data_IF_736601376088
#
_entry.id   IF_736601376088
#
_cell.length_a   1.000
_cell.length_b   1.000
_cell.length_c   1.000
_cell.angle_alpha   90.00
_cell.angle_beta   90.00
_cell.angle_gamma   90.00
#
_symmetry.space_group_name_H-M   'P 1'
#
loop_
_entity.id
_entity.type
_entity.pdbx_description
1 polymer ?
#
# COMPACT_ATOMS: atom_id res chain seq x y z
N UNK A 1 -19.18 -3.43 -15.09
CA UNK A 1 -20.38 -2.66 -15.83
C UNK A 1 -19.41 -1.38 -16.01
N UNK A 2 -20.03 -0.55 -17.24
CA UNK A 2 -18.96 0.59 -17.86
C UNK A 2 -18.31 1.54 -17.03
N UNK A 3 -18.55 1.95 -16.17
CA UNK A 3 -17.41 2.37 -15.02
C UNK A 3 -16.78 1.82 -13.51
N UNK A 4 -17.76 0.29 -13.97
CA UNK A 4 -17.10 -0.14 -12.66
C UNK A 4 -15.78 -1.24 -13.37
N UNK A 5 -15.02 -1.55 -13.01
CA UNK A 5 -13.63 -2.65 -13.24
C UNK A 5 -13.45 -3.69 -11.58
N UNK A 6 -13.24 -4.53 -12.25
CA UNK A 6 -12.90 -5.61 -10.85
C UNK A 6 -11.55 -6.20 -11.19
N UNK A 7 -11.17 -6.22 -9.91
CA UNK A 7 -9.11 -6.74 -9.94
C UNK A 7 -9.67 -8.62 -10.42
N UNK A 8 -9.90 -8.53 -11.02
CA UNK A 8 -10.16 -9.99 -11.85
C UNK A 8 -8.88 -11.30 -11.91
N UNK A 9 -7.53 -10.37 -12.04
CA UNK A 9 -6.56 -11.16 -11.93
C UNK A 9 -5.90 -11.28 -10.76
N UNK A 10 -5.89 -10.14 -9.88
CA UNK A 10 -5.56 -10.69 -8.45
C UNK A 10 -6.20 -10.73 -7.20
N UNK A 11 -7.75 -11.09 -7.93
CA UNK A 11 -8.39 -11.83 -7.12
C UNK A 11 -7.69 -13.44 -7.44
N UNK A 12 -7.57 -13.68 -9.08
CA UNK A 12 -7.16 -15.52 -9.28
C UNK A 12 -6.20 -15.23 -8.74
N UNK A 13 -5.02 -14.36 -9.05
CA UNK A 13 -3.54 -14.72 -8.16
C UNK A 13 -3.66 -14.87 -6.57
N UNK A 14 -4.14 -14.23 -5.85
CA UNK A 14 -4.74 -14.56 -4.31
C UNK A 14 -5.39 -16.01 -4.22
N UNK A 15 -6.28 -16.59 -5.08
CA UNK A 15 -6.92 -17.74 -4.79
C UNK A 15 -5.97 -18.70 -4.73
N UNK A 16 -4.87 -19.14 -6.45
CA UNK A 16 -3.86 -19.73 -6.36
C UNK A 16 -2.74 -19.81 -5.60
N UNK A 17 -2.38 -18.21 -4.86
CA UNK A 17 -1.55 -18.59 -3.58
C UNK A 17 -1.46 -19.25 -2.60
N UNK A 18 -3.20 -19.07 -2.21
CA UNK A 18 -3.84 -19.89 -1.05
C UNK A 18 -4.03 -21.31 -1.15
N UNK A 19 -4.30 -22.06 -2.47
CA UNK A 19 -3.76 -23.02 -2.71
C UNK A 19 -2.97 -23.74 -2.71
N UNK A 20 -1.82 -23.29 -3.25
CA UNK A 20 -0.19 -23.44 -2.70
C UNK A 20 0.23 -23.73 -1.24
N UNK A 21 -0.25 -22.41 -0.55
CA UNK A 21 -0.04 -22.52 0.88
C UNK A 21 -0.53 -23.54 1.54
N UNK A 22 -1.56 -24.50 1.47
CA UNK A 22 -1.99 -25.29 2.01
C UNK A 22 -1.51 -26.74 0.98
N UNK A 23 -0.72 -26.83 0.03
CA UNK A 23 -0.02 -27.79 0.15
C UNK A 23 1.48 -28.20 0.62
N UNK A 24 1.53 -27.42 1.12
CA UNK A 24 3.11 -27.74 2.01
C UNK A 24 2.64 -28.79 3.63
N UNK A 25 1.66 -28.80 3.72
CA UNK A 25 0.93 -29.28 5.09
C UNK A 25 1.51 -31.00 4.45
N UNK A 26 0.62 -30.89 2.95
CA UNK A 26 0.90 -32.54 3.09
C UNK A 26 1.81 -32.69 2.39
N UNK A 27 3.14 -31.99 1.98
CA UNK A 27 4.34 -32.26 1.43
C UNK A 27 5.45 -32.80 3.16
N UNK A 28 5.07 -31.50 3.88
CA UNK A 28 5.58 -32.07 5.51
C UNK A 28 4.48 -33.48 6.41
N UNK A 29 3.86 -33.66 5.95
CA UNK A 29 3.05 -34.90 6.80
C UNK A 29 3.94 -36.12 5.51
N UNK A 30 3.89 -36.17 4.50
CA UNK A 30 4.88 -37.31 3.61
C UNK A 30 5.80 -37.10 4.24
N UNK A 31 6.91 -36.48 4.63
CA UNK A 31 8.38 -36.41 4.91
C UNK A 31 8.59 -36.81 6.25
N UNK A 32 7.26 -36.31 7.20
CA UNK A 32 7.72 -36.90 8.99
C UNK A 32 7.47 -38.20 8.96
N UNK A 33 6.52 -39.22 8.22
CA UNK A 33 5.84 -40.42 8.39
C UNK A 33 6.97 -41.68 7.23
N UNK A 34 8.05 -41.08 6.84
CA UNK A 34 8.82 -42.19 5.86
C UNK A 34 9.80 -42.74 7.37
N UNK A 35 9.59 -44.01 6.82
CA UNK A 35 10.56 -45.17 7.88
C UNK A 35 11.82 -45.69 7.26
N UNK A 36 12.45 -45.92 7.81
CA UNK A 36 13.79 -45.80 7.45
C UNK A 36 14.39 -45.50 6.00
N UNK A 37 15.02 -46.48 5.35
CA UNK A 37 15.29 -45.84 4.05
C UNK A 37 14.48 -45.82 3.02
N UNK A 38 13.07 -46.10 3.27
CA UNK A 38 12.05 -45.52 2.10
C UNK A 38 10.71 -46.48 2.50
N UNK A 39 9.33 -45.71 2.80
CA UNK A 39 8.39 -46.10 2.58
C UNK A 39 7.38 -45.77 1.03
N UNK A 40 6.63 -46.84 0.50
CA UNK A 40 6.05 -45.74 -0.82
C UNK A 40 4.51 -45.30 -0.78
N UNK A 41 4.36 -45.10 0.74
CA UNK A 41 2.88 -44.05 0.85
C UNK A 41 3.39 -42.62 0.56
N UNK A 42 4.74 -42.26 0.54
CA UNK A 42 4.98 -41.08 -0.54
C UNK A 42 4.76 -41.04 -1.78
N UNK A 43 4.51 -41.67 -2.70
CA UNK A 43 4.01 -41.92 -4.64
C UNK A 43 2.87 -41.30 -4.66
N UNK A 44 1.72 -41.21 -4.09
CA UNK A 44 0.75 -40.86 -4.43
C UNK A 44 0.51 -39.14 -4.07
N UNK A 45 1.07 -38.53 -3.03
CA UNK A 45 0.78 -37.92 -2.16
C UNK A 45 1.97 -36.59 -3.37
N UNK A 46 3.04 -37.27 -3.56
CA UNK A 46 3.84 -36.55 -4.23
C UNK A 46 3.78 -35.89 -5.92
N UNK A 47 2.59 -37.07 -6.46
CA UNK A 47 2.17 -36.99 -7.98
C UNK A 47 1.27 -36.00 -7.68
N UNK A 48 0.46 -35.55 -6.91
CA UNK A 48 -0.50 -34.37 -6.85
C UNK A 48 0.39 -32.93 -6.44
N UNK A 49 0.96 -32.79 -5.55
CA UNK A 49 1.82 -31.83 -4.39
C UNK A 49 3.00 -31.44 -5.77
N UNK A 50 3.54 -32.53 -6.21
CA UNK A 50 4.97 -31.44 -7.05
C UNK A 50 4.54 -31.09 -8.11
N UNK A 51 3.60 -31.33 -8.87
CA UNK A 51 3.31 -30.71 -10.31
C UNK A 51 2.58 -29.73 -10.13
N UNK A 52 1.63 -29.82 -8.87
CA UNK A 52 0.42 -28.82 -8.84
C UNK A 52 0.93 -27.82 -8.54
N UNK A 53 2.23 -27.72 -7.34
CA UNK A 53 2.74 -26.68 -6.55
C UNK A 53 3.87 -26.13 -7.73
N UNK A 54 4.30 -26.24 -9.11
CA UNK A 54 4.65 -25.78 -9.89
C UNK A 54 4.51 -25.20 -10.77
N UNK A 55 2.86 -25.99 -11.06
CA UNK A 55 1.76 -25.14 -12.53
C UNK A 55 0.98 -23.97 -11.66
N UNK A 56 0.56 -23.94 -10.55
CA UNK A 56 0.39 -23.35 -9.62
C UNK A 56 0.84 -22.16 -9.25
N UNK A 57 2.03 -22.33 -9.04
CA UNK A 57 3.38 -21.38 -8.93
C UNK A 57 3.69 -20.21 -10.12
N UNK A 58 3.79 -21.11 -11.41
CA UNK A 58 3.88 -20.44 -12.64
C UNK A 58 2.77 -19.56 -13.06
N UNK A 59 1.67 -19.82 -12.99
CA UNK A 59 0.30 -19.28 -13.13
C UNK A 59 0.01 -18.30 -12.26
N UNK A 60 0.86 -18.01 -11.02
CA UNK A 60 1.11 -16.64 -10.38
C UNK A 60 1.72 -16.25 -10.82
N UNK A 61 2.98 -16.30 -11.16
CA UNK A 61 3.68 -15.80 -11.61
C UNK A 61 3.30 -14.70 -13.11
N UNK A 62 2.98 -15.57 -13.80
CA UNK A 62 2.49 -14.86 -15.22
C UNK A 62 1.33 -14.04 -14.90
N UNK A 63 0.61 -14.16 -13.90
CA UNK A 63 -0.56 -13.08 -13.71
C UNK A 63 0.21 -12.12 -13.00
N UNK A 64 1.17 -12.45 -11.70
CA UNK A 64 1.85 -11.17 -11.06
C UNK A 64 2.72 -10.19 -12.13
N UNK A 65 3.11 -10.58 -13.21
CA UNK A 65 4.01 -10.16 -14.37
C UNK A 65 3.18 -9.10 -15.41
N UNK A 66 2.07 -10.13 -15.46
CA UNK A 66 0.91 -9.39 -16.23
C UNK A 66 -0.09 -7.84 -15.41
N UNK A 67 -0.49 -8.27 -14.51
CA UNK A 67 -0.13 -7.14 -13.44
C UNK A 67 0.43 -6.07 -13.11
N UNK A 68 1.86 -6.91 -13.06
CA UNK A 68 2.76 -5.55 -12.97
C UNK A 68 3.40 -4.42 -13.93
N UNK A 69 3.45 -5.46 -15.15
CA UNK A 69 3.47 -4.98 -16.60
C UNK A 69 2.41 -3.51 -17.18
N UNK A 70 1.01 -3.80 -16.45
CA UNK A 70 0.28 -3.09 -17.00
C UNK A 70 -0.54 -2.38 -16.21
N UNK A 71 -0.37 -2.35 -14.64
CA UNK A 71 -0.70 -1.35 -13.53
C UNK A 71 -1.03 0.05 -14.49
N UNK A 72 -1.95 0.23 -13.65
CA UNK A 72 -3.16 1.91 -14.29
C UNK A 72 -2.75 2.95 -12.79
N UNK A 73 -2.08 3.70 -12.58
CA UNK A 73 -2.39 4.92 -11.65
C UNK A 73 -2.72 5.91 -12.36
N UNK A 74 -3.66 6.37 -10.75
CA UNK A 74 -4.59 7.48 -11.03
C UNK A 74 -4.09 8.70 -10.30
N UNK A 75 -3.37 9.43 -10.92
CA UNK A 75 -2.86 10.33 -10.29
C UNK A 75 -3.93 11.88 -9.52
N UNK A 76 -4.76 12.14 -9.89
CA UNK A 76 -5.99 12.62 -10.02
C UNK A 76 -6.87 12.09 -8.59
N UNK A 77 -6.87 11.04 -8.73
CA UNK A 77 -7.80 10.48 -7.79
C UNK A 77 -6.92 10.68 -6.88
N UNK A 78 -5.56 9.81 -6.42
CA UNK A 78 -4.83 10.01 -5.51
C UNK A 78 -4.78 11.47 -4.76
N UNK A 79 -4.68 12.51 -5.35
CA UNK A 79 -4.48 13.58 -5.10
C UNK A 79 -5.76 14.42 -4.56
N UNK A 80 -6.61 14.09 -5.01
CA UNK A 80 -7.76 14.46 -4.69
C UNK A 80 -8.47 14.15 -3.45
N UNK A 81 -8.15 12.40 -2.82
CA UNK A 81 -8.43 11.84 -1.52
C UNK A 81 -7.17 12.42 -0.53
N UNK A 82 -6.11 12.73 -0.95
CA UNK A 82 -4.89 13.56 -0.25
C UNK A 82 -5.31 14.80 0.33
N UNK A 83 -5.83 15.78 -1.21
CA UNK A 83 -6.14 17.12 -0.53
C UNK A 83 -6.75 17.04 1.07
N UNK A 84 -8.32 15.80 0.95
CA UNK A 84 -9.47 16.15 1.34
C UNK A 84 -8.68 15.59 3.44
N UNK A 85 -7.26 15.04 2.90
CA UNK A 85 -6.87 14.61 4.40
C UNK A 85 -5.52 15.71 5.19
N UNK A 86 -4.59 16.05 4.20
CA UNK A 86 -3.96 16.97 4.21
C UNK A 86 -3.77 18.12 5.37
N UNK A 87 -4.57 18.18 5.73
CA UNK A 87 -5.50 18.95 6.94
C UNK A 87 -5.23 18.84 7.98
N UNK A 88 -5.87 17.14 8.09
CA UNK A 88 -5.38 16.66 9.63
C UNK A 88 -3.79 16.25 9.84
N UNK A 89 -3.36 15.96 8.68
CA UNK A 89 -2.30 15.29 8.59
C UNK A 89 -1.32 16.41 9.11
N UNK A 90 -1.28 17.56 8.37
CA UNK A 90 -0.40 18.54 8.58
C UNK A 90 -0.42 19.32 10.19
N UNK A 91 -1.04 18.92 11.03
CA UNK A 91 -1.47 19.48 12.19
C UNK A 91 -0.86 20.03 12.75
N UNK A 92 0.49 18.70 13.08
CA UNK A 92 1.62 19.37 13.87
C UNK A 92 2.57 20.56 13.20
N UNK A 93 2.58 20.12 11.65
CA UNK A 93 3.47 21.73 11.21
C UNK A 93 2.49 22.91 11.10
N UNK A 94 1.30 22.44 11.28
CA UNK A 94 0.55 24.05 11.60
C UNK A 94 0.96 23.99 13.13
N UNK A 95 0.78 23.39 13.98
CA UNK A 95 1.26 23.67 15.53
C UNK A 95 2.29 24.51 15.63
N UNK A 96 3.34 23.48 15.31
CA UNK A 96 4.95 24.56 15.11
C UNK A 96 4.54 25.89 14.66
N UNK A 97 4.62 25.89 13.39
CA UNK A 97 4.27 27.34 12.73
C UNK A 97 3.37 28.38 13.84
N UNK A 98 2.45 27.76 14.35
CA UNK A 98 1.44 29.07 14.91
C UNK A 98 2.09 29.56 16.42
N UNK A 99 2.62 28.65 16.96
CA UNK A 99 3.93 28.96 17.79
C UNK A 99 5.24 29.43 17.79
N UNK A 100 5.66 28.66 16.30
CA UNK A 100 6.38 30.23 15.86
C UNK A 100 6.18 31.24 16.22
N UNK A 101 5.17 31.42 15.31
CA UNK A 101 4.51 32.84 15.22
C UNK A 101 3.88 33.36 16.35
N UNK A 102 3.84 33.01 18.08
CA UNK A 102 4.70 33.71 18.97
C UNK A 102 3.13 33.23 19.92
N UNK A 103 2.16 32.60 19.30
CA UNK A 103 1.09 31.79 20.04
C UNK A 103 0.97 30.78 21.01
N UNK A 104 0.22 30.91 22.08
CA UNK A 104 0.51 29.82 23.28
C UNK A 104 0.04 28.06 22.60
N UNK A 105 1.06 27.31 23.00
CA UNK A 105 1.03 25.95 22.19
C UNK A 105 0.12 25.38 23.07
N UNK A 106 -0.71 25.39 24.26
CA UNK A 106 -1.67 24.84 24.49
C UNK A 106 -3.04 25.00 23.77
N UNK A 107 -3.08 26.65 23.77
CA UNK A 107 -4.24 27.05 23.40
C UNK A 107 -4.34 27.35 22.01
N UNK A 108 -3.06 26.92 21.35
CA UNK A 108 -3.61 26.60 19.51
C UNK A 108 -3.95 25.23 19.61
N UNK A 109 -3.20 24.34 19.94
CA UNK A 109 -3.09 22.70 20.00
C UNK A 109 -4.78 22.20 20.33
N UNK A 110 -5.57 23.04 21.72
CA UNK A 110 -6.93 22.82 21.64
C UNK A 110 -7.99 23.39 20.38
N UNK A 111 -7.30 24.70 20.10
CA UNK A 111 -7.88 25.11 19.03
C UNK A 111 -8.17 24.07 17.90
N UNK A 112 -7.01 23.57 17.35
CA UNK A 112 -6.73 22.40 16.46
C UNK A 112 -7.54 21.64 16.57
N UNK A 113 -7.53 20.81 17.84
CA UNK A 113 -8.38 19.95 17.84
C UNK A 113 -9.98 19.91 17.99
N UNK A 114 -10.13 21.19 18.73
CA UNK A 114 -11.81 21.62 18.32
C UNK A 114 -12.42 21.45 16.72
N UNK A 115 -11.32 22.58 15.87
CA UNK A 115 -11.98 22.78 14.76
C UNK A 115 -11.75 21.44 13.92
N UNK A 116 -10.74 20.01 14.32
CA UNK A 116 -10.44 19.47 13.75
C UNK A 116 -11.97 18.48 14.22
N UNK A 117 -12.06 18.39 15.33
CA UNK A 117 -13.30 17.57 15.32
C UNK A 117 -14.96 17.87 14.65
N UNK A 118 -14.99 19.27 14.89
CA UNK A 118 -16.17 20.19 14.19
C UNK A 118 -15.96 19.62 12.31
N UNK A 119 -14.97 19.99 11.87
CA UNK A 119 -14.80 19.39 10.91
C UNK A 119 -14.85 17.99 10.41
N UNK A 120 -14.58 16.93 10.88
CA UNK A 120 -14.80 15.77 11.40
C UNK A 120 -16.27 15.36 11.20
N UNK A 121 -16.69 16.21 12.21
CA UNK A 121 -18.45 16.11 12.30
C UNK A 121 -19.62 16.35 11.02
N UNK A 122 -18.93 17.40 10.42
CA UNK A 122 -19.15 17.69 9.09
C UNK A 122 -19.13 16.98 7.65
N UNK A 123 -17.73 16.29 7.72
CA UNK A 123 -17.80 15.09 7.13
C UNK A 123 -18.49 13.42 6.91
N UNK A 124 -18.71 13.49 8.28
CA UNK A 124 -19.77 12.56 8.80
C UNK A 124 -21.05 12.54 8.37
N UNK A 125 -21.98 13.93 8.45
CA UNK A 125 -22.95 14.26 7.34
C UNK A 125 -22.73 14.47 5.91
N UNK A 126 -21.69 14.71 5.67
CA UNK A 126 -21.31 13.92 4.16
C UNK A 126 -20.87 15.81 3.30
N UNK A 127 -20.38 16.50 4.02
CA UNK A 127 -20.12 17.98 3.58
C UNK A 127 -18.61 17.48 3.33
N UNK A 128 -17.79 18.73 2.90
CA UNK A 128 -16.51 18.25 2.51
C UNK A 128 -15.93 18.87 3.59
N UNK A 129 -14.44 18.62 3.49
CA UNK A 129 -13.50 19.07 4.76
C UNK A 129 -12.93 20.93 4.42
N UNK A 130 -14.00 21.28 5.83
CA UNK A 130 -13.85 22.69 6.08
C UNK A 130 -12.88 23.14 7.16
N UNK A 131 -11.92 22.39 7.40
CA UNK A 131 -10.79 22.68 8.35
C UNK A 131 -9.84 23.65 8.34
N UNK A 132 -9.59 24.02 6.81
CA UNK A 132 -8.76 25.33 6.37
C UNK A 132 -9.59 26.45 6.41
N UNK A 133 -10.81 26.35 6.09
CA UNK A 133 -11.28 27.86 6.52
C UNK A 133 -11.82 28.04 7.69
N UNK A 134 -12.22 26.88 9.01
CA UNK A 134 -12.34 26.90 10.24
C UNK A 134 -11.32 27.97 10.64
N UNK A 135 -9.99 27.27 10.15
CA UNK A 135 -8.73 28.17 10.61
C UNK A 135 -8.47 29.34 10.79
N UNK A 136 -8.49 29.40 9.31
CA UNK A 136 -8.72 31.12 8.77
C UNK A 136 -9.50 32.01 9.24
N UNK A 137 -10.86 31.66 9.35
CA UNK A 137 -11.57 32.41 10.44
C UNK A 137 -11.15 32.63 11.87
N UNK A 138 -10.59 31.73 12.58
CA UNK A 138 -9.80 31.64 13.65
C UNK A 138 -8.83 33.06 14.36
N UNK A 139 -9.24 33.59 15.20
CA UNK A 139 -8.06 34.71 14.99
C UNK A 139 -7.00 34.14 15.77
N UNK A 140 -6.64 33.32 16.53
CA UNK A 140 -5.52 32.12 16.99
C UNK A 140 -4.33 31.83 15.80
N UNK A 141 -4.86 31.65 14.29
CA UNK A 141 -4.19 31.94 13.89
C UNK A 141 -3.87 32.75 12.87
N UNK A 142 -4.48 33.93 12.89
CA UNK A 142 -4.08 35.10 12.09
C UNK A 142 -2.99 35.48 11.26
N UNK A 143 -2.15 35.40 12.37
CA UNK A 143 -0.59 35.34 11.70
C UNK A 143 0.05 34.17 10.91
N UNK A 144 -0.45 33.30 10.76
CA UNK A 144 0.21 31.72 10.47
C UNK A 144 0.05 31.84 8.89
N UNK A 145 0.90 31.42 7.74
CA UNK A 145 0.50 31.34 6.85
C UNK A 145 -0.34 29.80 6.43
N UNK A 146 -1.53 29.54 6.72
CA UNK A 146 -1.75 28.33 6.47
C UNK A 146 -1.45 27.37 5.32
N UNK A 147 -1.29 28.22 4.19
CA UNK A 147 -1.04 27.13 2.75
C UNK A 147 0.42 26.61 3.01
N UNK A 148 1.13 27.48 3.57
CA UNK A 148 3.01 26.54 3.84
C UNK A 148 2.42 26.05 4.84
N UNK A 149 1.72 25.82 5.94
CA UNK A 149 2.15 25.07 6.91
C UNK A 149 0.96 23.45 6.56
N UNK A 150 -0.09 23.93 5.69
CA UNK A 150 -0.70 22.61 5.65
C UNK A 150 -0.69 22.28 3.67
N UNK A 151 0.53 22.02 3.32
CA UNK A 151 0.95 21.85 2.37
C UNK A 151 1.30 20.01 1.98
N UNK A 152 1.66 19.56 1.07
CA UNK A 152 1.82 18.35 0.38
C UNK A 152 3.26 18.11 0.52
N UNK A 153 4.11 19.28 -0.30
CA UNK A 153 5.18 18.68 0.00
C UNK A 153 5.98 18.80 1.42
N UNK A 154 7.14 17.22 1.01
CA UNK A 154 7.70 17.07 2.30
C UNK A 154 6.71 16.31 3.71
N UNK A 155 5.52 16.00 3.75
CA UNK A 155 5.23 14.99 4.11
C UNK A 155 5.52 13.38 3.70
N UNK A 156 6.08 13.16 2.76
CA UNK A 156 6.61 11.87 2.59
C UNK A 156 7.70 11.55 3.04
N UNK A 157 8.31 12.36 3.75
CA UNK A 157 9.49 11.91 4.71
C UNK A 157 10.40 11.55 3.34
N UNK A 158 11.04 10.23 3.30
CA UNK A 158 12.18 9.95 3.24
C UNK A 158 11.96 8.81 1.91
N UNK A 159 10.50 8.68 1.81
CA UNK A 159 10.27 7.74 0.57
C UNK A 159 10.91 7.91 -1.08
N UNK A 160 11.00 8.73 -1.36
CA UNK A 160 11.67 8.81 -2.48
C UNK A 160 13.09 7.99 -2.71
N UNK A 161 13.86 8.65 -2.07
CA UNK A 161 15.50 8.14 -1.85
C UNK A 161 15.11 6.69 -0.86
N UNK A 162 14.48 6.11 -0.18
CA UNK A 162 14.39 5.09 0.25
C UNK A 162 14.02 4.09 -1.01
N UNK A 163 12.83 4.38 -2.08
CA UNK A 163 13.03 3.43 -3.51
C UNK A 163 13.76 4.07 -3.74
N UNK A 164 14.95 4.91 -4.20
CA UNK A 164 15.87 4.87 -5.40
C UNK A 164 17.42 3.80 -4.80
N UNK A 165 17.42 3.76 -3.12
CA UNK A 165 18.45 3.28 -2.38
C UNK A 165 17.45 1.65 -2.57
N UNK A 166 17.09 1.52 -2.71
CA UNK A 166 16.21 0.10 -2.30
C UNK A 166 16.40 -0.56 -3.92
N UNK A 167 16.02 0.22 -4.87
CA UNK A 167 16.05 -0.37 -6.34
C UNK A 167 17.26 -0.49 -6.63
N UNK A 168 18.45 0.71 -6.54
CA UNK A 168 19.24 0.80 -7.04
C UNK A 168 20.67 -0.10 -6.34
N UNK A 169 20.00 -0.82 -4.96
CA UNK A 169 20.94 -1.61 -4.26
C UNK A 169 20.58 -3.19 -4.06
N UNK A 170 19.87 -3.51 -3.61
CA UNK A 170 18.92 -4.56 -3.46
C UNK A 170 18.29 -5.51 -4.76
N UNK A 171 17.81 -4.07 -5.08
CA UNK A 171 17.21 -4.73 -6.58
C UNK A 171 18.13 -5.35 -7.17
N UNK A 172 18.60 -4.41 -7.91
CA UNK A 172 20.35 -4.36 -8.90
C UNK A 172 20.71 -6.31 -8.48
N UNK A 173 21.08 -6.04 -7.57
CA UNK A 173 22.13 -7.10 -6.50
C UNK A 173 21.16 -8.63 -6.85
N UNK A 174 20.00 -8.59 -6.52
CA UNK A 174 19.22 -9.95 -6.74
C UNK A 174 19.16 -9.87 -8.47
N UNK A 175 18.83 -8.72 -9.66
CA UNK A 175 18.60 -9.49 -10.75
C UNK A 175 19.97 -9.38 -11.02
N UNK A 176 20.92 -9.17 -11.13
CA UNK A 176 22.79 -9.97 -11.35
C UNK A 176 22.65 -11.17 -11.45
N UNK A 177 21.72 -12.16 -10.61
CA UNK A 177 21.63 -13.50 -10.72
C UNK A 177 20.57 -14.16 -11.36
N UNK A 178 19.76 -12.72 -12.00
CA UNK A 178 18.96 -13.74 -13.25
C UNK A 178 18.98 -13.18 -14.25
N UNK A 179 20.08 -13.09 -15.11
CA UNK A 179 20.17 -12.73 -16.37
C UNK A 179 19.93 -12.58 -17.11
N UNK A 180 18.46 -14.00 -17.43
CA UNK A 180 17.23 -13.78 -18.46
C UNK A 180 16.36 -13.45 -18.21
N UNK A 181 15.96 -12.34 -19.23
CA UNK A 181 14.52 -11.84 -18.58
C UNK A 181 13.54 -12.08 -19.70
N UNK A 182 12.18 -12.78 -19.74
CA UNK A 182 11.41 -13.07 -20.55
C UNK A 182 10.90 -11.93 -20.85
N UNK A 183 10.75 -11.29 -22.55
CA UNK A 183 10.06 -10.09 -22.31
C UNK A 183 8.45 -9.85 -22.54
N UNK A 184 7.99 -11.17 -22.66
CA UNK A 184 6.52 -10.97 -22.59
C UNK A 184 5.91 -12.41 -21.90
N UNK A 185 5.21 -12.05 -20.72
CA UNK A 185 4.25 -13.32 -20.55
C UNK A 185 2.92 -13.15 -20.69
N UNK A 186 3.03 -13.76 -22.09
CA UNK A 186 1.52 -13.78 -22.54
C UNK A 186 0.24 -14.50 -21.54
N UNK A 187 -0.14 -14.14 -20.66
CA UNK A 187 -1.63 -14.97 -20.34
C UNK A 187 -2.17 -15.11 -21.35
N UNK A 188 -2.15 -15.80 -22.42
CA UNK A 188 -3.61 -16.02 -23.20
C UNK A 188 -4.25 -16.81 -22.48
N UNK A 189 -5.66 -16.01 -22.16
CA UNK A 189 -6.90 -16.74 -21.64
C UNK A 189 -7.45 -17.01 -22.62
#
# INVERSE_FOLDING_TARGET
MPYKRNPMRAERMCGLSRFIMGLQQTASQTAAVQWYERTLDDSAPRRLVLPQAFLATDAILVIYSNIAGGLVVLPGSIHRNLEQHVPFLASERLLMAATTAGGDRQELHEAIRRHSHAATAGIREGRDNDLVERLAADPLFKNVDLQAALTIEGLEGRAVTQVDEFLDGPVQEALRRCPERTTESELRV
#
